data_IF_135389013376
#
_entry.id   IF_135389013376
#
_cell.length_a   1.000
_cell.length_b   1.000
_cell.length_c   1.000
_cell.angle_alpha   90.00
_cell.angle_beta   90.00
_cell.angle_gamma   90.00
#
_symmetry.space_group_name_H-M   'P 1'
#
loop_
_entity.id
_entity.type
_entity.pdbx_description
1 polymer ?
#
# COMPACT_ATOMS: atom_id res chain seq x y z
N UNK A 1 -5.21 6.78 24.62
CA UNK A 1 -6.30 6.19 24.24
C UNK A 1 -6.94 6.37 23.05
N UNK A 2 -6.15 5.91 21.80
CA UNK A 2 -6.21 4.25 21.20
C UNK A 2 -7.53 4.50 20.17
N UNK A 3 -7.70 5.25 19.11
CA UNK A 3 -8.47 4.44 18.28
C UNK A 3 -8.22 5.15 16.52
N UNK A 4 -7.14 5.47 16.17
CA UNK A 4 -6.90 5.58 14.54
C UNK A 4 -5.75 4.28 14.11
N UNK A 5 -5.94 3.18 14.66
CA UNK A 5 -5.15 2.27 13.98
C UNK A 5 -5.54 1.53 12.62
N UNK A 6 -7.20 1.55 13.11
CA UNK A 6 -7.58 0.57 12.31
C UNK A 6 -8.30 1.74 10.85
N UNK A 7 -8.22 2.62 10.77
CA UNK A 7 -9.27 3.28 9.81
C UNK A 7 -8.26 4.60 9.40
N UNK A 8 -7.13 4.76 8.56
CA UNK A 8 -6.38 6.20 7.79
C UNK A 8 -7.72 6.47 7.20
N UNK A 9 -8.32 7.78 7.30
CA UNK A 9 -8.76 8.30 6.18
C UNK A 9 -8.63 8.04 4.49
N UNK A 10 -9.49 6.86 4.61
CA UNK A 10 -9.48 6.61 2.92
C UNK A 10 -9.69 7.59 1.68
N UNK A 11 -8.58 8.03 0.76
CA UNK A 11 -9.15 8.79 -0.66
C UNK A 11 -10.78 7.78 -0.75
N UNK A 12 -11.42 8.75 -0.82
CA UNK A 12 -12.27 8.31 -2.00
C UNK A 12 -12.49 7.36 -2.86
N UNK A 13 -12.77 6.57 -3.94
CA UNK A 13 -12.52 6.11 -4.86
C UNK A 13 -10.80 5.22 -4.76
N UNK A 14 -10.11 5.04 -4.07
CA UNK A 14 -8.60 4.13 -4.05
C UNK A 14 -9.09 2.80 -3.61
N UNK A 15 -8.62 2.05 -4.20
CA UNK A 15 -8.84 0.30 -3.60
C UNK A 15 -8.04 0.12 -2.33
N UNK A 16 -8.49 -0.84 -1.63
CA UNK A 16 -8.59 -0.78 -0.44
C UNK A 16 -7.02 -1.13 0.27
N UNK A 17 -6.16 -1.36 -0.77
CA UNK A 17 -4.32 -1.50 -0.91
C UNK A 17 -4.07 0.49 -0.40
N UNK A 18 -4.54 0.86 -1.52
CA UNK A 18 -3.52 2.16 -1.65
C UNK A 18 -4.19 3.04 -0.20
N UNK A 19 -5.34 2.55 0.71
CA UNK A 19 -5.18 3.40 1.69
C UNK A 19 -3.95 3.44 2.66
N UNK A 20 -3.60 1.50 2.75
CA UNK A 20 -2.60 1.48 3.87
C UNK A 20 -1.06 2.16 2.65
N UNK A 21 -1.26 2.18 1.55
CA UNK A 21 0.13 2.73 1.51
C UNK A 21 0.17 4.31 1.52
N UNK A 22 -0.78 5.04 1.30
CA UNK A 22 -0.71 6.66 2.21
C UNK A 22 -0.93 6.54 3.19
N UNK A 23 -1.14 5.41 3.92
CA UNK A 23 -0.65 5.56 5.67
C UNK A 23 0.86 5.32 5.63
N UNK A 24 1.03 4.33 5.38
CA UNK A 24 2.63 4.16 5.68
C UNK A 24 3.65 5.36 5.02
N UNK A 25 3.72 5.93 3.52
CA UNK A 25 3.68 7.62 3.14
C UNK A 25 4.01 8.39 3.90
N UNK A 26 2.57 8.52 4.96
CA UNK A 26 2.21 9.51 5.90
C UNK A 26 2.93 9.16 7.40
N UNK A 27 3.29 8.37 7.58
CA UNK A 27 3.86 7.75 8.49
C UNK A 27 5.63 8.40 8.09
N UNK A 28 6.04 7.38 6.92
CA UNK A 28 7.45 8.49 6.64
C UNK A 28 7.71 9.48 6.81
N UNK A 29 6.67 10.51 6.01
CA UNK A 29 6.58 11.91 5.94
C UNK A 29 7.01 12.56 7.85
N UNK A 30 6.11 11.65 8.43
CA UNK A 30 5.61 12.65 9.96
C UNK A 30 7.37 12.38 10.78
N UNK A 31 7.95 11.10 10.44
CA UNK A 31 9.18 10.59 10.76
C UNK A 31 10.08 11.61 10.32
N UNK A 32 10.11 11.58 8.78
CA UNK A 32 11.38 12.60 8.32
C UNK A 32 11.79 13.72 8.82
N UNK A 33 10.18 14.47 9.10
CA UNK A 33 10.38 15.98 9.54
C UNK A 33 11.42 16.44 11.05
N UNK A 34 10.97 15.34 12.18
CA UNK A 34 11.93 15.70 12.92
C UNK A 34 12.88 15.31 13.28
N UNK A 35 13.32 13.89 12.14
CA UNK A 35 14.84 13.52 12.48
C UNK A 35 15.90 14.56 11.08
N UNK A 36 15.02 15.51 10.68
CA UNK A 36 15.97 16.70 10.11
C UNK A 36 16.54 17.36 10.75
N UNK A 37 15.10 17.75 11.76
CA UNK A 37 15.24 18.97 12.85
C UNK A 37 16.46 18.47 13.84
N UNK A 38 17.07 16.85 13.75
CA UNK A 38 17.75 16.35 15.00
C UNK A 38 18.95 16.07 13.86
N UNK A 39 18.91 16.07 12.80
CA UNK A 39 20.24 15.79 12.26
C UNK A 39 21.08 17.26 12.30
N UNK A 40 20.09 18.55 12.01
CA UNK A 40 20.46 19.69 12.18
C UNK A 40 21.26 20.25 13.56
N UNK A 41 20.90 20.18 14.19
CA UNK A 41 21.78 20.11 15.76
C UNK A 41 22.80 18.90 15.94
N UNK A 42 24.49 19.01 15.16
CA UNK A 42 25.46 18.66 15.28
C UNK A 42 25.81 18.32 17.19
N UNK A 43 25.75 18.98 18.00
CA UNK A 43 25.62 19.17 19.56
C UNK A 43 25.15 18.08 20.23
N UNK A 44 23.95 17.69 19.79
CA UNK A 44 22.84 16.57 20.26
C UNK A 44 23.37 14.94 19.22
N UNK A 45 23.50 15.17 18.45
CA UNK A 45 24.08 14.41 17.59
C UNK A 45 25.13 13.35 17.94
N UNK A 46 25.62 14.20 18.60
CA UNK A 46 27.20 12.99 19.04
C UNK A 46 27.03 12.44 20.33
N UNK A 47 26.05 12.85 21.02
CA UNK A 47 25.51 12.07 22.16
C UNK A 47 25.80 10.79 22.35
N UNK A 48 25.56 10.00 23.62
CA UNK A 48 25.63 8.76 23.49
C UNK A 48 24.30 8.11 22.83
N UNK A 49 22.99 8.62 23.44
CA UNK A 49 21.99 8.50 23.68
C UNK A 49 20.85 9.23 21.66
N UNK A 50 21.76 9.74 20.89
CA UNK A 50 21.62 10.06 19.82
C UNK A 50 21.20 8.48 19.10
N UNK A 51 22.59 8.08 19.24
CA UNK A 51 22.64 6.28 18.80
C UNK A 51 21.54 5.66 18.53
N UNK A 52 20.85 5.84 19.92
CA UNK A 52 19.64 4.84 20.14
C UNK A 52 18.34 5.45 19.34
N UNK A 53 18.27 6.68 18.85
CA UNK A 53 16.79 7.32 18.79
C UNK A 53 17.28 7.04 16.81
N UNK A 54 18.53 7.05 16.22
CA UNK A 54 18.79 6.91 14.95
C UNK A 54 18.99 5.49 14.28
N UNK A 55 19.20 4.93 15.36
CA UNK A 55 18.71 3.28 15.49
C UNK A 55 17.73 3.01 15.26
N UNK A 56 16.38 3.36 16.02
CA UNK A 56 14.94 3.32 16.18
C UNK A 56 14.32 4.19 15.33
N UNK A 57 14.75 5.18 14.69
CA UNK A 57 14.47 5.82 13.48
C UNK A 57 14.93 4.65 11.72
N UNK A 58 15.94 4.41 12.11
CA UNK A 58 16.36 3.66 11.01
C UNK A 58 15.63 2.26 10.87
N UNK A 59 15.17 1.57 11.85
CA UNK A 59 14.38 0.57 12.06
C UNK A 59 12.84 1.08 11.78
N UNK A 60 12.32 1.81 11.97
CA UNK A 60 10.72 2.29 11.60
C UNK A 60 10.97 2.19 10.15
N UNK A 61 11.82 3.30 9.64
CA UNK A 61 11.72 3.86 7.95
C UNK A 61 12.04 2.89 7.06
N UNK A 62 12.89 2.06 7.47
CA UNK A 62 13.14 0.10 6.54
C UNK A 62 12.04 -0.67 6.61
N UNK A 63 11.40 -0.46 7.82
CA UNK A 63 9.86 -1.58 8.37
C UNK A 63 8.67 -0.89 7.13
N UNK A 64 8.53 0.45 6.94
CA UNK A 64 7.40 1.15 6.54
C UNK A 64 7.70 0.83 5.04
N UNK A 65 8.95 1.49 4.40
CA UNK A 65 9.50 1.69 3.16
C UNK A 65 9.56 0.15 2.76
N UNK A 66 9.94 -1.12 3.62
CA UNK A 66 9.80 -3.10 2.51
C UNK A 66 7.76 -3.14 3.12
N UNK A 67 7.06 -2.37 3.67
CA UNK A 67 5.61 -2.39 3.71
C UNK A 67 5.30 -1.81 2.97
N UNK A 68 5.60 -0.95 2.34
CA UNK A 68 5.17 -0.24 0.84
C UNK A 68 5.43 -0.66 -0.05
N UNK A 69 6.54 -1.03 -0.43
CA UNK A 69 7.34 -1.81 -1.62
C UNK A 69 6.50 -3.58 -2.00
N UNK A 70 6.14 -4.19 -0.65
CA UNK A 70 5.95 -5.41 -0.62
C UNK A 70 4.37 -5.51 -1.46
N UNK A 71 3.53 -4.29 -0.33
CA UNK A 71 1.95 -3.65 -0.98
C UNK A 71 1.82 -3.42 -2.52
N UNK A 72 3.13 -2.35 -3.16
CA UNK A 72 2.92 -1.77 -4.03
C UNK A 72 3.17 -3.04 -5.21
N UNK A 73 3.97 -4.12 -4.99
CA UNK A 73 4.24 -5.03 -5.77
C UNK A 73 3.22 -6.18 -5.92
N UNK A 74 2.30 -5.99 -5.00
CA UNK A 74 0.60 -7.75 -4.61
C UNK A 74 -0.22 -6.42 -5.84
N UNK A 75 0.17 -5.07 -5.79
CA UNK A 75 -1.19 -4.61 -6.11
C UNK A 75 -0.44 -4.51 -8.19
N UNK A 76 0.15 -4.58 -8.40
CA UNK A 76 0.90 -4.67 -9.50
C UNK A 76 0.82 -5.55 -9.96
N UNK A 77 0.90 -7.07 -9.30
CA UNK A 77 0.27 -8.39 -9.79
C UNK A 77 -1.11 -8.70 -9.75
N UNK A 78 -2.09 -7.79 -8.53
CA UNK A 78 -3.34 -8.11 -9.06
C UNK A 78 -3.88 -7.48 -9.92
N UNK A 79 -2.83 -5.95 -10.77
CA UNK A 79 -4.08 -5.51 -12.08
C UNK A 79 -3.10 -6.05 -13.33
N UNK A 80 -2.21 -7.03 -13.33
CA UNK A 80 -1.69 -8.15 -14.37
C UNK A 80 -2.72 -9.58 -14.49
N UNK A 81 -2.84 -10.10 -13.20
CA UNK A 81 -4.11 -10.74 -13.21
C UNK A 81 -5.33 -10.41 -13.61
N UNK A 82 -6.09 -9.56 -13.61
CA UNK A 82 -7.44 -8.61 -13.62
C UNK A 82 -7.16 -8.26 -15.27
N UNK A 83 -6.21 -8.07 -15.80
CA UNK A 83 -5.88 -7.99 -17.35
C UNK A 83 -5.89 -9.21 -18.19
N UNK A 84 -5.32 -10.22 -17.37
CA UNK A 84 -5.76 -11.39 -18.04
C UNK A 84 -7.03 -12.05 -18.17
N UNK A 85 -7.72 -11.84 -17.10
CA UNK A 85 -9.03 -11.53 -16.79
C UNK A 85 -10.22 -10.66 -18.08
N UNK A 86 -9.70 -9.54 -18.14
CA UNK A 86 -9.71 -8.72 -19.49
C UNK A 86 -9.78 -9.07 -20.47
N UNK A 87 -9.15 -10.03 -21.06
CA UNK A 87 -9.11 -10.81 -22.29
C UNK A 87 -9.77 -12.33 -22.61
N UNK A 88 -10.19 -12.52 -21.59
CA UNK A 88 -11.21 -13.79 -21.33
C UNK A 88 -12.13 -13.20 -22.39
N UNK A 89 -13.13 -14.33 -22.98
CA UNK A 89 -14.29 -13.89 -24.48
C UNK A 89 -15.32 -13.69 -22.90
N UNK A 90 -15.75 -12.97 -22.89
CA UNK A 90 -16.81 -11.98 -22.03
C UNK A 90 -18.53 -13.03 -22.48
N UNK A 91 -18.21 -13.29 -23.71
CA UNK A 91 -19.55 -14.67 -23.59
C UNK A 91 -19.23 -15.65 -23.86
N UNK A 92 -19.45 -16.54 -23.10
CA UNK A 92 -19.66 -17.97 -23.26
C UNK A 92 -20.70 -19.06 -23.51
N UNK A 93 -20.70 -19.85 -24.45
CA UNK A 93 -21.82 -20.90 -24.33
C UNK A 93 -21.92 -21.93 -23.74
N UNK A 94 -22.82 -22.10 -22.82
CA UNK A 94 -22.95 -23.16 -21.94
C UNK A 94 -22.79 -24.20 -23.05
N UNK A 95 -21.94 -25.69 -22.69
CA UNK A 95 -21.52 -26.92 -23.26
C UNK A 95 -22.67 -27.84 -23.38
N UNK A 96 -23.77 -27.95 -22.44
CA UNK A 96 -24.99 -28.65 -22.81
C UNK A 96 -26.06 -27.85 -23.11
N UNK A 97 -26.19 -26.60 -22.85
CA UNK A 97 -27.58 -25.85 -23.13
C UNK A 97 -27.84 -24.90 -23.55
N UNK A 98 -26.48 -24.51 -24.44
CA UNK A 98 -26.40 -23.65 -25.82
C UNK A 98 -26.63 -21.78 -25.09
N UNK A 99 -26.83 -22.02 -23.76
CA UNK A 99 -27.51 -20.12 -23.55
C UNK A 99 -26.17 -19.84 -23.34
N UNK A 100 -25.88 -18.65 -23.52
CA UNK A 100 -25.08 -17.51 -23.22
C UNK A 100 -24.92 -17.21 -22.22
N UNK A 101 -23.67 -16.63 -21.38
CA UNK A 101 -23.65 -16.48 -20.23
C UNK A 101 -22.55 -15.48 -20.33
N UNK A 102 -22.61 -14.62 -19.04
CA UNK A 102 -21.73 -13.63 -19.03
C UNK A 102 -20.13 -14.25 -18.65
N UNK A 103 -19.00 -13.92 -18.87
CA UNK A 103 -17.50 -14.22 -18.37
C UNK A 103 -17.35 -13.14 -17.54
N UNK A 104 -18.01 -12.76 -16.71
CA UNK A 104 -17.03 -11.46 -16.00
C UNK A 104 -16.95 -11.76 -14.82
N UNK A 105 -15.48 -11.54 -14.97
CA UNK A 105 -14.37 -11.89 -13.32
C UNK A 105 -14.69 -10.81 -12.34
N UNK A 106 -15.37 -11.02 -11.44
CA UNK A 106 -15.20 -9.65 -10.04
C UNK A 106 -13.73 -8.93 -9.94
N UNK A 107 -12.90 -9.94 -10.05
CA UNK A 107 -11.62 -9.27 -10.21
C UNK A 107 -11.21 -8.16 -10.93
N UNK A 108 -12.20 -7.95 -11.94
CA UNK A 108 -12.22 -7.43 -13.19
C UNK A 108 -12.90 -5.57 -12.36
N UNK A 109 -13.44 -6.06 -11.86
CA UNK A 109 -14.38 -4.76 -11.27
C UNK A 109 -13.94 -4.17 -10.42
N UNK A 110 -12.54 -4.65 -10.18
CA UNK A 110 -11.55 -4.23 -8.82
C UNK A 110 -10.79 -3.06 -9.30
N UNK A 111 -10.54 -3.06 -10.34
CA UNK A 111 -9.82 -2.56 -11.72
C UNK A 111 -10.67 -1.50 -11.93
N UNK A 112 -11.73 -1.07 -12.39
CA UNK A 112 -12.75 -0.17 -12.95
C UNK A 112 -13.06 1.12 -11.69
N UNK A 113 -12.30 0.74 -10.39
CA UNK A 113 -12.56 1.68 -9.83
C UNK A 113 -11.05 2.03 -8.87
#
# INVERSE_FOLDING_TARGET
TTSKKNAPPTVRNSPPVAGNLIWARQLLRRIEDPMKKFQANKNIMTTKESKKIIKTYNKVARALIEYETLWHHAWCKSIEAAKAGLQASLIVRHPKSGRLFVNFDREILQLMR
#
